data_IF_641670561964
#
_entry.id   IF_641670561964
#
_cell.length_a   1.000
_cell.length_b   1.000
_cell.length_c   1.000
_cell.angle_alpha   90.00
_cell.angle_beta   90.00
_cell.angle_gamma   90.00
#
_symmetry.space_group_name_H-M   'P 1'
#
loop_
_entity.id
_entity.type
_entity.pdbx_description
1 polymer ?
#
# COMPACT_ATOMS: atom_id res chain seq x y z
N UNK A 1 37.14 -13.54 -26.43
CA UNK A 1 38.13 -12.44 -25.14
C UNK A 1 37.26 -11.66 -24.83
N UNK A 2 37.06 -11.95 -23.06
CA UNK A 2 36.37 -11.41 -22.38
C UNK A 2 37.06 -10.22 -21.55
N UNK A 3 36.65 -8.66 -21.59
CA UNK A 3 37.02 -7.83 -21.79
C UNK A 3 36.42 -7.38 -20.41
N UNK A 4 37.31 -7.92 -18.96
CA UNK A 4 36.58 -7.78 -17.61
C UNK A 4 36.40 -6.20 -17.32
N UNK A 5 35.15 -5.83 -17.54
CA UNK A 5 34.74 -4.40 -17.75
C UNK A 5 34.98 -3.98 -15.97
N UNK A 6 35.65 -3.35 -15.87
CA UNK A 6 35.52 -2.64 -14.52
C UNK A 6 34.67 -1.53 -14.16
N UNK A 7 33.96 -1.40 -12.72
CA UNK A 7 33.29 -0.71 -12.91
C UNK A 7 33.38 0.07 -11.38
N UNK A 8 33.70 1.53 -11.59
CA UNK A 8 34.00 2.34 -10.17
C UNK A 8 33.14 2.04 -9.48
N UNK A 9 32.58 1.65 -8.62
CA UNK A 9 31.23 1.78 -8.22
C UNK A 9 30.89 2.55 -6.40
N UNK A 10 30.59 4.13 -7.23
CA UNK A 10 30.63 5.23 -6.55
C UNK A 10 29.94 5.21 -5.40
N UNK A 11 28.87 4.73 -5.43
CA UNK A 11 27.58 4.63 -3.76
C UNK A 11 26.70 3.07 -3.94
N UNK A 12 26.27 2.70 -2.82
CA UNK A 12 25.15 1.51 -2.81
C UNK A 12 24.12 2.16 -1.87
N UNK A 13 23.41 1.95 -2.82
CA UNK A 13 22.06 2.39 -1.90
C UNK A 13 21.18 1.21 -1.72
N UNK A 14 20.95 0.70 -0.65
CA UNK A 14 20.00 -0.99 0.35
C UNK A 14 18.90 -0.29 -0.39
N UNK A 15 17.99 -0.39 -1.29
CA UNK A 15 16.68 -0.20 -1.62
C UNK A 15 15.37 -0.60 -0.52
N UNK A 16 15.82 -2.19 -0.41
CA UNK A 16 15.12 -2.91 0.73
C UNK A 16 15.53 -4.32 0.73
N UNK A 17 15.42 -5.35 1.93
CA UNK A 17 16.15 -6.56 2.00
C UNK A 17 16.85 -7.20 1.09
N UNK A 18 16.44 -7.00 -0.64
CA UNK A 18 16.81 -8.02 -1.47
C UNK A 18 17.20 -7.09 -2.57
N UNK A 19 17.00 -5.48 -2.60
CA UNK A 19 17.70 -4.93 -3.76
C UNK A 19 18.85 -3.92 -2.92
N UNK A 20 19.90 -3.55 -4.09
CA UNK A 20 20.94 -2.73 -4.37
C UNK A 20 21.33 -1.71 -5.71
N UNK A 21 20.83 -0.36 -4.81
CA UNK A 21 21.02 0.33 -5.92
C UNK A 21 23.03 0.79 -6.34
N UNK A 22 22.95 0.82 -7.39
CA UNK A 22 24.59 0.81 -7.71
C UNK A 22 24.63 1.93 -8.18
N UNK A 23 25.36 3.21 -7.94
CA UNK A 23 25.59 4.44 -8.71
C UNK A 23 27.43 4.07 -8.90
N UNK A 24 27.46 3.72 -10.39
CA UNK A 24 28.83 3.14 -10.80
C UNK A 24 29.20 4.45 -11.97
N UNK A 25 30.43 5.24 -12.31
CA UNK A 25 30.95 5.51 -13.77
C UNK A 25 31.57 4.70 -14.18
N UNK A 26 31.43 4.54 -15.72
CA UNK A 26 32.32 3.56 -16.36
C UNK A 26 32.96 4.61 -16.92
N UNK A 27 34.58 4.22 -16.52
CA UNK A 27 35.54 5.27 -17.19
C UNK A 27 35.92 4.62 -18.64
N UNK A 28 35.20 5.07 -19.84
CA UNK A 28 36.46 4.75 -20.78
C UNK A 28 37.68 5.18 -21.04
N UNK A 29 38.43 4.01 -21.08
CA UNK A 29 40.13 3.94 -21.23
C UNK A 29 40.24 3.93 -23.07
N UNK A 30 40.12 5.24 -23.39
CA UNK A 30 40.42 5.69 -24.39
C UNK A 30 41.14 7.04 -24.57
N UNK A 31 42.47 6.58 -25.43
CA UNK A 31 43.41 7.14 -25.38
C UNK A 31 43.59 8.27 -25.63
N UNK A 32 44.33 8.94 -24.27
CA UNK A 32 44.68 10.29 -23.71
C UNK A 32 43.15 11.62 -23.81
N UNK A 33 42.26 11.03 -23.86
CA UNK A 33 40.95 12.62 -23.98
C UNK A 33 40.39 11.59 -22.59
N UNK A 34 40.02 13.66 -21.82
CA UNK A 34 39.28 13.59 -20.39
C UNK A 34 37.69 12.65 -20.97
N UNK A 35 37.53 11.71 -20.76
CA UNK A 35 36.19 11.05 -20.87
C UNK A 35 35.51 11.62 -20.10
N UNK A 36 33.87 11.81 -20.89
CA UNK A 36 32.88 11.80 -20.19
C UNK A 36 32.34 11.03 -19.08
N UNK A 37 32.44 11.18 -17.91
CA UNK A 37 31.99 10.45 -16.87
C UNK A 37 30.35 10.13 -17.38
N UNK A 38 29.49 8.96 -17.93
CA UNK A 38 28.51 8.76 -18.07
C UNK A 38 28.11 7.72 -16.62
N UNK A 39 27.19 8.61 -15.38
CA UNK A 39 26.92 7.77 -14.58
C UNK A 39 25.80 7.02 -14.94
N UNK A 40 26.16 5.30 -13.61
CA UNK A 40 25.08 3.80 -14.65
C UNK A 40 24.31 4.17 -13.27
N UNK A 41 23.06 3.54 -13.55
CA UNK A 41 22.48 2.70 -12.35
C UNK A 41 22.22 1.23 -12.52
N UNK A 42 22.98 0.96 -11.66
CA UNK A 42 22.86 -0.79 -11.77
C UNK A 42 21.83 -1.16 -10.86
N UNK A 43 20.77 -2.00 -10.72
CA UNK A 43 19.80 -2.73 -9.86
C UNK A 43 20.38 -4.60 -9.59
N UNK A 44 21.08 -4.44 -8.83
CA UNK A 44 20.84 -5.63 -8.10
C UNK A 44 20.18 -6.67 -7.73
N UNK A 45 19.23 -7.36 -8.29
CA UNK A 45 18.46 -7.88 -7.10
C UNK A 45 19.10 -9.62 -6.63
N UNK A 46 18.78 -9.47 -5.59
CA UNK A 46 19.57 -10.31 -4.65
C UNK A 46 18.52 -11.22 -4.22
N UNK A 47 18.45 -12.01 -5.30
CA UNK A 47 16.95 -13.40 -5.07
C UNK A 47 17.97 -14.67 -4.73
N UNK A 48 17.45 -15.19 -3.46
CA UNK A 48 18.31 -16.44 -3.11
C UNK A 48 17.86 -17.24 -3.77
N UNK A 49 17.74 -17.86 -4.79
CA UNK A 49 17.15 -19.11 -5.45
C UNK A 49 17.62 -18.89 -7.15
N UNK A 50 17.80 -17.77 -7.78
CA UNK A 50 17.90 -17.61 -9.00
C UNK A 50 18.95 -17.43 -9.76
N UNK A 51 20.17 -17.04 -9.08
CA UNK A 51 21.07 -15.94 -9.10
C UNK A 51 21.29 -15.02 -8.90
N UNK A 52 22.15 -14.02 -8.80
CA UNK A 52 22.36 -12.44 -8.73
C UNK A 52 22.19 -11.76 -9.65
N UNK A 53 21.19 -11.22 -10.59
CA UNK A 53 21.16 -10.44 -11.83
C UNK A 53 21.05 -9.18 -11.60
N UNK A 54 21.61 -8.45 -11.97
CA UNK A 54 22.39 -6.95 -12.69
C UNK A 54 21.40 -7.07 -13.63
N UNK A 55 20.53 -5.77 -13.21
CA UNK A 55 20.29 -4.83 -14.62
C UNK A 55 21.01 -3.13 -14.73
N UNK A 56 21.64 -3.22 -15.82
CA UNK A 56 22.35 -1.92 -15.65
C UNK A 56 21.49 -0.94 -16.86
N UNK A 57 21.16 0.19 -16.05
CA UNK A 57 20.56 1.53 -17.03
C UNK A 57 21.49 2.54 -17.21
N UNK A 58 21.23 2.83 -17.99
CA UNK A 58 21.94 4.31 -19.02
C UNK A 58 21.45 5.15 -18.18
N UNK A 59 21.62 6.59 -17.75
CA UNK A 59 20.79 7.89 -17.54
C UNK A 59 20.80 9.04 -18.76
N UNK A 60 21.98 8.44 -19.40
CA UNK A 60 22.50 9.52 -20.75
C UNK A 60 21.79 9.64 -21.44
N UNK A 61 21.00 8.45 -22.18
CA UNK A 61 20.48 8.45 -23.01
C UNK A 61 18.81 8.92 -22.70
N UNK A 62 18.52 8.89 -21.77
CA UNK A 62 16.97 9.35 -21.23
C UNK A 62 17.18 10.88 -20.90
N UNK A 63 15.61 10.84 -20.64
CA UNK A 63 15.24 11.97 -20.25
C UNK A 63 15.22 12.28 -18.34
N UNK A 64 16.48 11.35 -17.98
CA UNK A 64 16.12 11.16 -16.58
C UNK A 64 17.95 12.02 -15.66
N UNK A 65 17.90 12.97 -16.29
CA UNK A 65 18.63 14.28 -15.19
C UNK A 65 17.33 14.77 -14.04
N UNK A 66 18.17 13.95 -12.70
CA UNK A 66 17.34 14.34 -11.32
C UNK A 66 16.92 13.19 -11.00
N UNK A 67 17.06 12.22 -11.76
CA UNK A 67 17.06 10.51 -11.05
C UNK A 67 17.59 10.28 -9.27
N UNK A 68 18.77 10.51 -9.57
CA UNK A 68 19.73 10.13 -8.69
C UNK A 68 19.86 11.41 -7.35
N UNK A 69 19.26 13.09 -8.24
CA UNK A 69 19.44 13.63 -6.84
C UNK A 69 17.76 13.30 -6.13
N UNK A 70 16.63 12.93 -6.51
CA UNK A 70 15.18 12.73 -6.14
C UNK A 70 15.51 11.64 -5.12
N UNK A 71 15.84 10.33 -5.47
CA UNK A 71 16.76 9.48 -4.75
C UNK A 71 17.31 9.53 -3.71
N UNK A 72 18.05 10.79 -3.53
CA UNK A 72 18.83 11.29 -2.73
C UNK A 72 17.72 11.77 -1.53
N UNK A 73 16.75 12.50 -1.84
CA UNK A 73 15.79 13.58 -1.63
C UNK A 73 14.82 13.09 -1.02
N UNK A 74 13.52 12.00 -1.71
CA UNK A 74 12.86 11.44 -1.06
C UNK A 74 12.54 9.93 -0.54
N UNK A 75 13.86 9.09 -1.21
CA UNK A 75 14.01 7.81 -0.92
C UNK A 75 12.79 7.22 -1.14
N UNK A 76 11.96 7.27 -2.18
CA UNK A 76 10.55 6.50 -2.81
C UNK A 76 11.11 5.70 -3.94
N UNK A 77 11.03 4.36 -3.39
CA UNK A 77 11.42 3.30 -4.75
C UNK A 77 10.58 2.23 -3.93
N UNK A 78 9.95 1.44 -5.06
CA UNK A 78 9.38 0.09 -4.47
C UNK A 78 9.79 -0.54 -5.91
N UNK A 79 9.68 -2.25 -5.63
CA UNK A 79 9.84 -3.14 -6.50
C UNK A 79 8.87 -3.77 -5.96
N UNK A 80 7.62 -3.97 -6.52
CA UNK A 80 6.43 -4.72 -6.28
C UNK A 80 5.89 -5.41 -8.08
N UNK A 81 5.52 -6.79 -7.84
CA UNK A 81 4.92 -7.12 -9.17
C UNK A 81 6.19 -7.65 -10.38
N UNK A 82 7.17 -7.81 -10.06
CA UNK A 82 8.04 -7.40 -11.32
C UNK A 82 8.19 -5.88 -11.87
N UNK A 83 7.77 -5.16 -11.40
CA UNK A 83 8.18 -3.46 -11.42
C UNK A 83 8.82 -2.72 -10.82
N UNK A 84 9.64 -2.27 -11.34
CA UNK A 84 10.53 -0.78 -10.46
C UNK A 84 9.79 0.69 -10.34
N UNK A 85 9.66 1.09 -9.34
CA UNK A 85 8.46 2.22 -9.38
C UNK A 85 9.56 3.28 -8.57
N UNK A 86 9.95 4.25 -9.56
CA UNK A 86 10.89 5.42 -8.56
C UNK A 86 10.67 6.95 -8.75
N UNK A 87 11.11 7.92 -7.88
CA UNK A 87 10.34 9.02 -8.27
C UNK A 87 11.60 9.74 -9.16
N UNK A 88 11.43 10.77 -10.21
CA UNK A 88 12.62 11.30 -10.72
C UNK A 88 11.66 12.95 -11.03
N UNK A 89 12.29 13.95 -10.88
CA UNK A 89 11.71 15.03 -10.82
C UNK A 89 13.19 16.46 -10.12
N UNK A 90 12.29 17.40 -10.28
CA UNK A 90 13.39 18.78 -10.57
C UNK A 90 13.05 19.54 -9.39
N UNK A 91 13.21 20.53 -8.69
CA UNK A 91 12.67 21.34 -7.65
C UNK A 91 11.18 21.94 -8.23
N UNK A 92 10.88 22.15 -9.22
CA UNK A 92 8.80 22.19 -9.67
C UNK A 92 8.88 20.97 -10.24
N UNK A 93 9.00 19.94 -10.59
CA UNK A 93 8.15 18.83 -11.09
C UNK A 93 8.50 17.63 -10.41
N UNK A 94 7.58 16.56 -9.79
CA UNK A 94 7.97 15.75 -9.37
C UNK A 94 7.33 14.50 -9.79
N UNK A 95 7.76 12.87 -10.37
CA UNK A 95 7.48 12.25 -11.82
C UNK A 95 7.46 11.11 -11.35
N UNK A 96 5.95 10.05 -11.05
CA UNK A 96 6.52 8.87 -10.62
C UNK A 96 6.71 8.22 -11.89
N UNK A 97 8.15 6.85 -12.27
CA UNK A 97 8.31 6.19 -13.23
C UNK A 97 8.04 5.14 -12.80
N UNK A 98 8.25 3.91 -13.50
CA UNK A 98 8.48 2.69 -14.26
C UNK A 98 9.58 2.72 -15.07
N UNK A 99 9.93 1.45 -15.16
CA UNK A 99 11.17 0.54 -16.13
C UNK A 99 10.27 -0.42 -17.01
N UNK A 100 10.15 0.14 -18.11
CA UNK A 100 9.24 -1.31 -19.32
C UNK A 100 10.66 -2.32 -19.02
N UNK A 101 9.66 -3.69 -20.36
CA UNK A 101 10.34 -4.59 -20.56
C UNK A 101 11.77 -4.37 -20.95
N UNK A 102 11.80 -3.40 -22.14
CA UNK A 102 12.88 -2.99 -22.89
C UNK A 102 13.71 -2.15 -21.88
N UNK A 103 13.98 -1.91 -20.88
CA UNK A 103 14.77 -1.16 -20.04
C UNK A 103 14.48 0.21 -20.13
N UNK A 104 13.14 0.81 -21.08
CA UNK A 104 13.57 1.99 -21.24
C UNK A 104 12.63 2.48 -19.63
N UNK A 105 12.93 3.98 -19.25
CA UNK A 105 12.59 4.61 -18.09
C UNK A 105 10.91 5.27 -19.12
N UNK A 106 9.70 5.15 -18.28
CA UNK A 106 8.58 5.10 -18.66
C UNK A 106 7.91 6.07 -17.48
N UNK A 107 7.26 7.45 -17.82
CA UNK A 107 6.47 8.67 -16.72
C UNK A 107 5.23 8.14 -17.01
N UNK A 108 4.59 7.85 -15.70
CA UNK A 108 3.69 7.01 -15.51
C UNK A 108 2.16 8.68 -14.48
N UNK A 109 3.25 9.65 -13.67
CA UNK A 109 2.18 10.50 -13.29
C UNK A 109 3.56 11.34 -12.80
N UNK A 110 3.03 12.83 -13.28
CA UNK A 110 4.02 13.83 -12.52
C UNK A 110 2.63 14.90 -12.06
N UNK A 111 3.88 15.88 -11.31
CA UNK A 111 3.34 16.60 -10.23
C UNK A 111 2.82 16.26 -8.77
N UNK A 112 3.86 14.99 -8.53
CA UNK A 112 3.47 14.47 -7.46
C UNK A 112 3.82 15.65 -6.14
N UNK A 113 3.16 15.35 -5.28
CA UNK A 113 3.24 16.33 -3.98
C UNK A 113 4.53 15.64 -3.03
N UNK A 114 5.40 16.62 -2.80
CA UNK A 114 6.82 16.12 -2.45
C UNK A 114 6.47 16.64 -1.05
N UNK A 115 7.04 14.67 -0.32
CA UNK A 115 7.26 14.82 1.01
C UNK A 115 8.86 14.41 1.18
N UNK A 116 9.29 15.00 2.26
CA UNK A 116 10.35 14.72 3.08
C UNK A 116 10.66 13.92 3.80
N UNK A 117 12.21 13.00 4.21
CA UNK A 117 12.35 12.04 5.31
C UNK A 117 11.54 12.44 6.56
N UNK A 118 11.45 13.79 6.46
CA UNK A 118 10.69 14.30 8.05
C UNK A 118 9.18 14.18 8.31
N UNK A 119 8.61 13.99 7.26
CA UNK A 119 7.29 14.07 7.05
C UNK A 119 6.51 12.61 7.30
N UNK A 120 7.67 11.91 7.25
CA UNK A 120 7.28 10.35 7.73
C UNK A 120 6.09 9.37 6.08
N UNK A 121 6.01 10.91 5.03
CA UNK A 121 4.95 10.20 4.33
C UNK A 121 5.74 10.19 2.53
N UNK A 122 5.17 9.62 2.00
CA UNK A 122 5.83 9.62 0.55
C UNK A 122 4.50 10.07 -0.27
N UNK A 123 4.81 10.91 -1.50
CA UNK A 123 4.45 10.99 -2.41
C UNK A 123 3.71 9.70 -3.44
N UNK A 124 3.75 8.23 -3.33
CA UNK A 124 2.97 7.28 -3.67
C UNK A 124 3.31 5.84 -2.69
N UNK A 125 2.47 5.20 -3.01
CA UNK A 125 2.73 3.60 -2.40
C UNK A 125 1.90 2.88 -3.25
N UNK A 126 2.79 1.49 -3.27
CA UNK A 126 2.56 0.47 -3.93
C UNK A 126 1.78 -0.36 -3.50
N UNK A 127 0.70 -1.11 -3.46
CA UNK A 127 0.14 -2.31 -3.16
C UNK A 127 0.86 -3.17 -3.20
N UNK A 128 1.00 -3.93 -2.35
CA UNK A 128 2.39 -5.58 -2.25
C UNK A 128 1.28 -6.47 -2.31
N UNK A 129 -0.04 -6.52 -2.15
CA UNK A 129 -0.66 -7.48 -2.29
C UNK A 129 -1.43 -8.05 -3.86
N UNK A 130 -1.18 -6.64 -4.32
CA UNK A 130 -2.50 -6.63 -5.64
C UNK A 130 -1.58 -5.90 -7.09
N UNK A 131 -1.17 -6.50 -7.86
CA UNK A 131 -0.85 -6.34 -8.73
C UNK A 131 -1.54 -5.39 -9.75
N UNK A 132 -0.65 -4.02 -10.18
CA UNK A 132 -1.72 -2.43 -10.68
C UNK A 132 -2.14 -1.75 -9.93
N UNK A 133 -2.16 -1.83 -8.49
CA UNK A 133 -2.67 -1.11 -7.83
C UNK A 133 -1.38 -0.27 -7.45
N UNK A 134 -1.86 1.33 -7.28
CA UNK A 134 -1.08 2.22 -6.85
C UNK A 134 -1.69 3.46 -6.48
N UNK A 135 -1.47 4.32 -5.10
CA UNK A 135 -2.04 5.22 -4.64
C UNK A 135 -0.99 6.13 -4.94
N UNK A 136 -1.00 7.10 -5.19
CA UNK A 136 -0.68 8.51 -5.34
C UNK A 136 -1.17 10.07 -5.20
N UNK A 137 -0.25 10.48 -4.21
CA UNK A 137 -0.49 12.33 -4.15
C UNK A 137 -0.42 13.14 -5.17
N UNK A 138 -1.43 13.49 -5.96
CA UNK A 138 -0.86 14.66 -7.17
C UNK A 138 -1.13 15.95 -6.50
N UNK A 139 -0.47 16.67 -6.99
CA UNK A 139 -1.03 18.16 -6.90
C UNK A 139 -1.64 18.69 -8.35
N UNK A 140 -2.72 19.34 -7.71
CA UNK A 140 -3.41 19.95 -9.17
C UNK A 140 -3.06 21.29 -9.15
N UNK A 141 -2.90 22.37 -8.09
CA UNK A 141 -3.01 23.12 -7.77
C UNK A 141 -1.66 23.33 -6.61
N UNK A 142 -1.03 24.49 -6.17
CA UNK A 142 -0.42 24.60 -5.16
C UNK A 142 -0.48 24.49 -3.76
N UNK A 143 -1.69 24.53 -3.76
CA UNK A 143 -2.28 24.30 -2.24
C UNK A 143 -3.45 23.11 -2.45
N UNK A 144 -3.85 22.37 -3.48
CA UNK A 144 -4.59 21.11 -3.68
C UNK A 144 -3.88 20.01 -3.85
N UNK A 145 -3.63 19.60 -3.17
CA UNK A 145 -3.19 17.60 -3.20
C UNK A 145 -4.56 16.68 -2.85
N UNK A 146 -4.28 15.80 -4.10
CA UNK A 146 -5.33 15.01 -4.16
C UNK A 146 -4.86 13.23 -4.09
N UNK A 147 -5.69 12.78 -3.26
CA UNK A 147 -4.93 11.08 -4.12
C UNK A 147 -5.56 10.43 -4.64
N UNK A 148 -5.32 10.41 -5.71
CA UNK A 148 -5.52 9.13 -6.90
C UNK A 148 -4.87 7.72 -6.84
N UNK A 149 -5.94 6.36 -7.27
CA UNK A 149 -5.58 5.08 -7.71
C UNK A 149 -5.47 4.82 -9.39
N UNK A 150 -3.98 4.47 -9.66
CA UNK A 150 -3.98 3.36 -10.55
C UNK A 150 -4.61 2.19 -10.34
N UNK A 151 -5.07 0.83 -11.59
CA UNK A 151 -5.64 -0.27 -11.49
C UNK A 151 -4.43 -0.80 -12.54
N UNK A 152 -4.09 -0.17 -13.43
CA UNK A 152 -3.51 -0.73 -14.62
C UNK A 152 -2.19 -0.24 -14.74
N UNK A 153 -1.34 -0.67 -13.99
CA UNK A 153 0.52 -0.15 -13.66
C UNK A 153 0.60 1.45 -13.72
N UNK A 154 0.04 1.95 -13.49
CA UNK A 154 -0.06 3.63 -13.86
C UNK A 154 -0.55 4.08 -14.82
N UNK A 155 -0.63 3.80 -15.75
CA UNK A 155 -0.79 3.97 -16.90
C UNK A 155 -1.93 5.02 -16.68
N UNK A 156 -3.02 4.68 -15.97
CA UNK A 156 -4.48 5.84 -15.56
C UNK A 156 -4.20 6.28 -14.21
N UNK A 157 -4.52 7.26 -13.80
CA UNK A 157 -5.18 7.51 -12.19
C UNK A 157 -6.64 8.51 -11.88
N UNK A 158 -7.30 7.93 -11.25
CA UNK A 158 -8.62 8.31 -11.07
C UNK A 158 -8.46 8.73 -9.56
N UNK A 159 -9.46 9.73 -9.26
CA UNK A 159 -9.83 10.19 -7.71
C UNK A 159 -10.49 9.21 -6.87
N UNK A 160 -9.70 8.79 -5.84
CA UNK A 160 -10.70 7.76 -4.66
C UNK A 160 -12.44 7.70 -4.76
N UNK A 161 -12.85 7.13 -4.59
CA UNK A 161 -14.47 7.05 -4.97
C UNK A 161 -14.84 6.59 -3.79
N UNK A 162 -15.81 7.03 -3.17
CA UNK A 162 -16.52 6.66 -1.91
C UNK A 162 -17.77 5.68 -2.22
N UNK A 163 -18.36 4.70 -1.46
CA UNK A 163 -19.47 3.82 -1.35
C UNK A 163 -20.64 4.63 -1.08
N UNK A 164 -20.99 5.02 -0.34
CA UNK A 164 -22.20 5.68 0.27
C UNK A 164 -22.53 6.91 -0.71
N UNK A 165 -23.89 6.75 -0.93
CA UNK A 165 -24.86 7.59 -1.77
C UNK A 165 -24.93 8.77 -0.81
N UNK A 166 -24.76 9.09 -0.21
CA UNK A 166 -24.58 10.48 0.69
C UNK A 166 -23.52 11.51 0.14
N UNK A 167 -22.40 10.56 -0.20
CA UNK A 167 -21.23 11.36 -0.85
C UNK A 167 -21.24 11.33 -2.10
N UNK A 168 -22.41 10.78 -3.14
CA UNK A 168 -22.32 11.13 -4.63
C UNK A 168 -22.49 12.51 -5.03
N UNK A 169 -23.23 13.14 -3.86
CA UNK A 169 -23.41 14.22 -4.05
C UNK A 169 -22.29 15.65 -3.66
N UNK A 170 -21.40 15.71 -3.67
CA UNK A 170 -19.96 15.97 -3.38
C UNK A 170 -19.59 16.35 -4.81
N UNK A 171 -20.06 17.64 -4.95
CA UNK A 171 -19.63 18.39 -5.78
C UNK A 171 -17.93 18.43 -6.28
N UNK A 172 -17.18 18.77 -7.73
CA UNK A 172 -16.21 19.03 -7.98
C UNK A 172 -15.08 19.51 -7.22
N UNK A 173 -15.47 19.81 -6.15
CA UNK A 173 -14.66 20.33 -5.16
C UNK A 173 -13.96 19.57 -4.21
N UNK A 174 -14.83 18.59 -3.60
CA UNK A 174 -14.42 17.55 -2.45
C UNK A 174 -13.50 16.66 -2.77
N UNK A 175 -12.47 16.13 -2.14
CA UNK A 175 -11.17 14.78 -2.79
C UNK A 175 -10.74 14.83 -1.57
N UNK A 176 -10.17 13.78 -1.58
CA UNK A 176 -9.34 13.11 -0.34
C UNK A 176 -7.63 13.39 -0.32
N UNK A 177 -6.93 13.45 0.64
CA UNK A 177 -5.71 13.64 0.85
C UNK A 177 -5.06 12.25 1.84
N UNK A 178 -4.85 11.34 1.54
CA UNK A 178 -4.13 9.97 2.17
C UNK A 178 -2.55 10.40 2.74
N UNK A 179 -2.33 10.00 4.39
CA UNK A 179 -0.91 10.10 4.71
C UNK A 179 -0.36 8.64 4.01
N UNK A 180 0.18 8.53 3.34
CA UNK A 180 1.12 7.49 3.00
C UNK A 180 2.25 7.42 3.41
N UNK A 181 2.14 6.81 4.52
CA UNK A 181 3.11 6.13 4.86
C UNK A 181 3.74 5.13 4.66
N UNK A 182 5.18 5.33 3.62
CA UNK A 182 5.85 3.41 3.28
C UNK A 182 7.07 3.01 3.74
N UNK A 183 7.48 3.37 4.83
CA UNK A 183 8.43 2.58 5.49
C UNK A 183 8.01 1.30 5.72
N UNK A 184 8.89 0.56 5.87
CA UNK A 184 8.11 -1.20 5.47
C UNK A 184 7.32 -1.57 6.83
N UNK A 185 7.59 -0.93 8.03
CA UNK A 185 6.89 -1.47 9.34
C UNK A 185 5.33 -0.86 8.83
N UNK A 186 5.18 0.03 8.15
CA UNK A 186 3.30 0.64 7.75
C UNK A 186 2.63 -0.06 6.76
N UNK A 187 3.91 -0.70 5.66
CA UNK A 187 3.26 -1.22 4.79
C UNK A 187 2.43 -2.02 5.50
N UNK A 188 2.65 -2.99 6.38
CA UNK A 188 1.38 -3.92 6.74
C UNK A 188 0.55 -3.51 7.33
N UNK A 189 0.46 -2.17 7.41
CA UNK A 189 -0.43 -1.79 8.73
C UNK A 189 -1.42 -1.63 7.52
N UNK A 190 -1.01 -0.81 6.83
CA UNK A 190 -1.97 -0.18 5.29
C UNK A 190 -2.25 -0.75 4.87
N UNK A 191 -1.81 -2.32 4.57
CA UNK A 191 -2.03 -3.44 3.37
C UNK A 191 -1.95 -4.75 4.36
N UNK A 192 -3.10 -4.89 6.03
CA UNK A 192 -3.22 -6.00 6.58
C UNK A 192 -3.32 -7.02 5.47
N UNK A 193 -4.12 -6.94 4.60
CA UNK A 193 -4.99 -8.03 3.87
C UNK A 193 -4.92 -8.01 2.39
N UNK A 194 -4.86 -8.66 1.55
CA UNK A 194 -4.71 -8.63 -0.19
C UNK A 194 -6.06 -7.96 -0.46
N UNK A 195 -7.13 -7.28 -0.04
CA UNK A 195 -8.17 -6.78 -0.54
C UNK A 195 -8.08 -5.26 0.26
N UNK A 196 -7.71 -5.60 1.55
CA UNK A 196 -8.28 -4.18 2.73
C UNK A 196 -6.86 -3.04 2.81
N UNK A 197 -7.35 -2.02 2.11
CA UNK A 197 -6.46 -0.44 2.34
C UNK A 197 -6.50 0.35 3.27
N UNK A 198 -6.21 0.67 3.94
CA UNK A 198 -6.60 1.48 5.66
C UNK A 198 -5.19 2.67 5.39
N UNK A 199 -6.03 4.09 5.31
CA UNK A 199 -5.31 4.92 5.37
C UNK A 199 -5.78 6.12 6.28
N UNK A 200 -5.07 6.95 7.20
CA UNK A 200 -5.05 8.13 7.69
C UNK A 200 -5.31 8.87 6.41
N UNK A 201 -6.35 10.21 6.63
CA UNK A 201 -6.46 11.69 5.74
C UNK A 201 -6.94 12.72 5.90
N UNK A 202 -6.96 13.29 5.04
CA UNK A 202 -7.57 14.69 4.98
C UNK A 202 -8.81 14.20 4.05
N UNK A 203 -9.98 14.81 4.58
CA UNK A 203 -11.07 14.72 3.84
C UNK A 203 -11.14 16.42 3.62
N UNK A 204 -11.31 16.75 2.04
CA UNK A 204 -11.62 18.00 2.24
C UNK A 204 -12.64 18.32 1.31
N UNK A 205 -13.55 19.07 1.92
CA UNK A 205 -14.95 19.25 1.71
C UNK A 205 -14.99 20.71 1.53
N UNK A 206 -16.16 21.55 0.91
CA UNK A 206 -16.36 22.87 0.63
C UNK A 206 -16.68 23.68 1.60
N UNK A 207 -14.82 24.70 1.58
CA UNK A 207 -14.15 25.26 2.76
C UNK A 207 -13.80 24.81 4.34
N UNK A 208 -13.80 23.59 4.22
CA UNK A 208 -13.29 22.46 5.68
C UNK A 208 -12.44 21.58 5.40
N UNK A 209 -11.47 21.21 6.22
CA UNK A 209 -10.37 20.18 6.68
C UNK A 209 -10.98 19.63 7.12
N UNK A 210 -10.83 17.71 7.25
CA UNK A 210 -10.96 17.36 8.47
C UNK A 210 -10.42 16.11 8.13
N UNK A 211 -10.03 15.14 9.10
CA UNK A 211 -9.19 14.35 9.48
C UNK A 211 -9.73 12.80 9.50
N UNK A 212 -10.01 12.06 8.92
CA UNK A 212 -10.65 10.75 8.95
C UNK A 212 -9.84 9.14 8.82
N UNK A 213 -10.08 8.23 9.24
CA UNK A 213 -9.61 6.91 9.05
C UNK A 213 -10.30 7.00 7.84
N UNK A 214 -9.57 6.06 6.93
CA UNK A 214 -10.48 6.05 4.99
C UNK A 214 -9.81 4.19 4.79
N UNK A 215 -10.80 3.20 4.76
CA UNK A 215 -10.85 2.34 4.37
C UNK A 215 -10.87 1.43 3.01
N UNK A 216 -10.75 0.58 2.63
CA UNK A 216 -11.40 0.12 1.48
C UNK A 216 -11.12 -1.92 1.32
N UNK A 217 -12.25 -2.49 1.18
CA UNK A 217 -11.81 -3.71 1.65
C UNK A 217 -12.21 -4.35 0.12
N UNK A 218 -11.94 -3.48 -1.27
CA UNK A 218 -12.09 -4.46 -2.51
C UNK A 218 -10.79 -3.99 -3.37
N UNK A 219 -10.06 -3.28 -2.60
CA UNK A 219 -8.21 -3.18 -3.29
C UNK A 219 -8.11 -1.79 -3.41
N UNK A 220 -9.15 -0.54 -3.09
CA UNK A 220 -9.20 0.40 -3.31
C UNK A 220 -10.52 0.77 -4.30
N UNK A 221 -10.86 0.02 -5.15
CA UNK A 221 -11.88 0.60 -5.55
C UNK A 221 -13.27 1.49 -5.06
N UNK A 222 -13.63 1.17 -3.99
CA UNK A 222 -14.30 1.61 -3.11
C UNK A 222 -13.75 2.18 -1.44
N UNK A 223 -14.17 3.46 -1.01
CA UNK A 223 -13.56 3.51 -0.38
C UNK A 223 -14.77 4.17 0.85
N UNK A 224 -14.54 3.67 1.98
CA UNK A 224 -15.46 4.50 3.12
C UNK A 224 -14.74 5.03 4.45
N UNK A 225 -14.87 6.12 4.79
CA UNK A 225 -14.55 7.28 5.57
C UNK A 225 -15.42 6.70 6.74
N UNK A 226 -14.22 6.27 7.80
CA UNK A 226 -14.97 6.05 9.26
C UNK A 226 -15.81 7.27 10.03
N UNK A 227 -16.71 7.44 10.11
CA UNK A 227 -17.57 8.23 11.18
C UNK A 227 -16.65 8.88 12.40
N UNK A 228 -16.08 7.72 13.21
CA UNK A 228 -15.59 7.91 14.13
C UNK A 228 -14.35 8.31 13.97
N UNK A 229 -13.24 9.09 14.45
CA UNK A 229 -12.09 8.93 14.69
C UNK A 229 -11.68 7.56 15.58
N UNK A 230 -11.63 6.75 14.80
CA UNK A 230 -10.68 5.35 15.27
C UNK A 230 -9.22 5.41 15.28
N UNK A 231 -8.48 5.29 16.83
CA UNK A 231 -7.22 5.46 16.48
C UNK A 231 -6.44 3.74 16.62
N UNK A 232 -5.43 3.14 16.41
CA UNK A 232 -4.96 1.93 16.46
C UNK A 232 -5.99 0.82 15.53
N UNK A 233 -6.45 0.88 14.77
CA UNK A 233 -7.09 0.29 14.13
C UNK A 233 -6.58 -0.97 13.63
N UNK A 234 -7.20 -2.22 13.61
CA UNK A 234 -6.08 -3.58 13.44
C UNK A 234 -7.37 -4.44 12.64
N UNK A 235 -6.95 -4.97 11.67
CA UNK A 235 -7.50 -5.96 10.85
C UNK A 235 -7.55 -7.34 11.15
N UNK A 236 -7.98 -8.43 11.29
CA UNK A 236 -7.89 -9.93 11.90
C UNK A 236 -8.85 -10.86 11.10
N UNK A 237 -8.53 -11.78 11.45
CA UNK A 237 -9.13 -13.10 10.34
C UNK A 237 -9.84 -12.41 8.88
N UNK A 238 -8.66 -12.42 8.20
CA UNK A 238 -8.91 -11.86 6.73
C UNK A 238 -9.89 -10.78 6.10
N UNK A 239 -10.00 -9.80 7.56
CA UNK A 239 -10.74 -8.57 7.14
C UNK A 239 -12.36 -9.24 7.90
N UNK A 240 -12.58 -9.89 8.37
CA UNK A 240 -13.51 -10.32 8.79
C UNK A 240 -13.99 -9.89 10.21
N UNK A 241 -12.59 -9.27 11.14
CA UNK A 241 -12.95 -8.55 12.58
C UNK A 241 -12.25 -7.20 12.22
N UNK A 242 -12.69 -6.10 12.09
CA UNK A 242 -12.01 -5.35 12.68
C UNK A 242 -12.42 -4.77 13.78
N UNK A 243 -11.03 -3.99 14.03
CA UNK A 243 -10.68 -3.90 15.41
C UNK A 243 -10.12 -2.41 16.13
N UNK A 244 -10.72 -2.00 16.97
CA UNK A 244 -10.13 -0.35 17.28
C UNK A 244 -10.27 0.42 17.99
N UNK A 245 -9.71 1.16 18.77
CA UNK A 245 -10.07 2.83 19.83
C UNK A 245 -10.53 3.50 19.19
N UNK A 246 -11.54 4.11 20.13
CA UNK A 246 -11.89 5.43 19.78
C UNK A 246 -11.44 6.72 20.30
N UNK A 247 -10.94 7.32 19.20
CA UNK A 247 -9.83 8.66 19.80
C UNK A 247 -10.65 9.77 20.84
N UNK A 248 -11.70 9.48 20.94
CA UNK A 248 -12.64 10.98 21.69
C UNK A 248 -13.08 9.63 22.67
N UNK A 249 -14.18 8.71 22.33
CA UNK A 249 -14.75 8.61 23.41
C UNK A 249 -13.89 7.48 24.38
N UNK A 250 -12.92 6.89 23.90
CA UNK A 250 -12.16 5.87 24.50
C UNK A 250 -12.30 4.37 24.70
N UNK A 251 -13.35 4.37 23.88
CA UNK A 251 -14.15 3.05 23.95
C UNK A 251 -13.31 2.16 22.80
N UNK A 252 -13.88 0.84 23.19
CA UNK A 252 -13.27 -0.08 22.28
C UNK A 252 -14.26 -0.61 20.69
N UNK A 253 -14.11 -0.53 19.72
CA UNK A 253 -15.13 -0.47 18.99
C UNK A 253 -14.78 -1.79 17.98
N UNK A 254 -15.60 -2.80 17.63
CA UNK A 254 -15.23 -3.71 17.06
C UNK A 254 -16.40 -4.45 15.72
N UNK A 255 -15.95 -5.23 15.05
CA UNK A 255 -17.20 -5.36 13.75
C UNK A 255 -16.56 -6.38 13.31
N UNK A 256 -17.42 -7.23 12.79
CA UNK A 256 -17.57 -8.39 11.93
C UNK A 256 -18.19 -8.56 10.39
N UNK A 257 -18.41 -7.73 10.03
CA UNK A 257 -19.15 -7.38 9.16
C UNK A 257 -18.57 -6.33 7.96
N UNK A 258 -17.13 -6.01 7.82
CA UNK A 258 -16.24 -5.16 7.09
C UNK A 258 -16.85 -3.27 7.64
N UNK A 259 -17.30 -3.28 8.64
CA UNK A 259 -17.47 -1.91 9.72
C UNK A 259 -19.10 -1.54 9.45
N UNK A 260 -20.12 -2.12 8.46
CA UNK A 260 -21.53 -2.38 8.50
C UNK A 260 -22.36 -1.99 9.85
N UNK A 261 -22.08 -3.24 10.81
CA UNK A 261 -22.74 -3.16 11.91
C UNK A 261 -21.32 -2.86 13.11
N UNK A 262 -21.32 -1.88 14.17
CA UNK A 262 -20.50 -2.01 15.08
C UNK A 262 -20.66 -1.96 16.32
N UNK A 263 -20.01 -2.89 17.23
CA UNK A 263 -20.57 -2.91 18.37
C UNK A 263 -19.21 -2.26 18.97
N UNK A 264 -19.98 -2.00 20.13
CA UNK A 264 -18.85 -0.33 21.29
C UNK A 264 -19.09 -1.65 22.58
N UNK A 265 -17.61 -1.40 23.19
CA UNK A 265 -17.45 -1.84 24.37
C UNK A 265 -16.98 -0.94 25.44
N UNK A 266 -17.64 -0.64 26.55
CA UNK A 266 -16.83 0.62 27.32
C UNK A 266 -15.85 -0.05 28.35
N UNK A 267 -14.80 -0.14 28.10
CA UNK A 267 -13.50 -0.42 29.02
C UNK A 267 -13.58 1.09 28.54
N UNK A 268 -12.46 1.01 30.70
CA UNK A 268 -11.49 2.28 30.83
C UNK A 268 -10.23 2.03 30.21
N UNK A 269 -10.25 2.53 28.71
CA UNK A 269 -9.32 2.86 27.90
C UNK A 269 -8.01 4.04 27.42
N UNK A 270 -8.44 5.18 28.39
CA UNK A 270 -8.28 6.14 28.63
C UNK A 270 -6.84 6.19 28.20
N UNK A 271 -6.03 6.12 28.79
CA UNK A 271 -4.86 5.79 28.36
C UNK A 271 -3.88 4.42 27.94
N UNK A 272 -4.92 3.95 26.87
CA UNK A 272 -4.28 2.88 25.41
C UNK A 272 -2.80 3.20 24.87
N UNK A 273 -2.01 2.34 25.12
CA UNK A 273 -0.31 2.48 24.59
C UNK A 273 -0.45 2.22 23.30
N UNK A 274 -0.46 0.70 23.41
CA UNK A 274 -0.41 -0.34 22.29
C UNK A 274 -1.87 -1.22 22.21
N UNK A 275 -2.09 -1.81 21.02
CA UNK A 275 -2.76 -2.98 20.53
C UNK A 275 -2.12 -3.76 19.64
N UNK A 276 -2.14 -4.77 19.68
CA UNK A 276 -1.61 -5.75 18.98
C UNK A 276 -2.38 -7.06 18.93
N UNK A 277 -2.54 -7.60 17.77
CA UNK A 277 -3.05 -9.24 17.57
C UNK A 277 -1.90 -10.18 18.11
N UNK A 278 -2.60 -10.55 18.91
CA UNK A 278 -1.81 -12.13 19.41
C UNK A 278 -1.79 -13.12 18.15
N UNK A 279 -0.74 -13.25 16.88
CA UNK A 279 -0.55 -14.42 16.06
C UNK A 279 -0.46 -15.74 16.78
N UNK A 280 -1.85 -16.33 16.85
CA UNK A 280 -2.37 -17.68 17.09
C UNK A 280 -3.08 -18.53 16.35
N UNK A 281 -2.75 -19.59 15.66
CA UNK A 281 -3.83 -20.22 14.52
C UNK A 281 -5.04 -20.04 14.05
N UNK A 282 -5.59 -20.22 15.31
CA UNK A 282 -6.58 -20.34 15.78
C UNK A 282 -7.86 -19.82 17.07
N UNK A 283 -6.86 -18.62 17.36
CA UNK A 283 -7.28 -17.52 18.28
C UNK A 283 -7.51 -16.34 18.19
N UNK A 284 -8.55 -15.55 17.91
CA UNK A 284 -8.54 -14.14 17.59
C UNK A 284 -8.21 -13.16 18.97
N UNK A 285 -7.16 -13.06 19.55
CA UNK A 285 -7.13 -12.69 20.74
C UNK A 285 -6.22 -11.43 20.20
N UNK A 286 -6.77 -10.52 21.24
CA UNK A 286 -6.28 -9.15 20.75
C UNK A 286 -5.72 -8.88 22.48
N UNK A 287 -4.61 -8.77 22.10
CA UNK A 287 -3.65 -7.65 23.11
C UNK A 287 -3.87 -6.59 23.72
N UNK A 288 -4.64 -5.61 24.63
CA UNK A 288 -4.37 -4.21 24.53
C UNK A 288 -3.39 -3.68 25.68
N UNK A 289 -2.48 -2.46 25.97
CA UNK A 289 -1.92 -2.41 26.99
C UNK A 289 -2.53 -0.95 27.41
N UNK A 290 -2.75 -0.61 28.57
CA UNK A 290 -3.50 0.20 29.37
C UNK A 290 -2.28 0.90 30.30
N UNK A 291 -1.68 2.36 30.17
CA UNK A 291 -1.13 2.56 31.12
C UNK A 291 -1.68 4.05 31.98
N UNK A 292 -1.89 3.50 33.69
CA UNK A 292 -2.57 4.50 34.15
C UNK A 292 -1.37 4.99 34.49
N UNK A 293 -1.40 6.39 34.22
CA UNK A 293 -0.29 7.66 34.64
C UNK A 293 -0.23 8.02 36.26
N UNK A 294 -1.85 8.08 36.21
CA UNK A 294 -1.85 8.54 38.17
C UNK A 294 -1.51 7.23 39.32
N UNK A 295 -1.82 6.14 39.47
CA UNK A 295 -1.35 4.52 39.82
C UNK A 295 -0.11 4.26 38.71
N UNK A 296 0.83 4.63 38.10
CA UNK A 296 1.59 4.29 37.25
C UNK A 296 1.65 2.87 37.14
N UNK A 297 0.86 2.05 36.73
CA UNK A 297 0.45 0.49 36.43
C UNK A 297 -0.08 0.61 35.13
N UNK A 298 0.24 -0.60 34.71
CA UNK A 298 -0.23 -1.69 33.35
C UNK A 298 -1.03 -2.14 33.42
N UNK A 299 -1.59 -2.12 32.76
CA UNK A 299 -3.21 -3.27 32.27
C UNK A 299 -3.02 -3.90 31.20
N UNK A 300 -2.32 -5.28 31.25
CA UNK A 300 -3.24 -6.23 29.90
C UNK A 300 -4.46 -6.22 29.73
N UNK A 301 -5.28 -5.92 29.25
CA UNK A 301 -6.12 -6.28 28.31
C UNK A 301 -6.37 -7.18 27.15
N UNK A 302 -7.09 -7.80 27.50
CA UNK A 302 -6.87 -9.40 26.49
C UNK A 302 -8.60 -9.35 25.83
N UNK A 303 -8.60 -9.19 24.77
CA UNK A 303 -9.88 -9.55 23.99
C UNK A 303 -9.93 -10.76 23.47
N UNK A 304 -10.74 -11.78 23.68
CA UNK A 304 -10.75 -12.86 22.90
C UNK A 304 -12.31 -13.40 22.06
N UNK A 305 -11.48 -13.32 21.08
CA UNK A 305 -12.53 -13.30 19.53
C UNK A 305 -13.05 -14.42 19.15
N UNK A 306 -12.85 -15.83 19.62
CA UNK A 306 -12.88 -16.82 19.74
C UNK A 306 -13.96 -17.37 19.30
N UNK A 307 -14.76 -16.86 20.72
CA UNK A 307 -16.54 -17.22 20.98
C UNK A 307 -17.52 -16.37 20.46
N UNK A 308 -17.06 -15.76 19.26
CA UNK A 308 -18.23 -14.41 19.24
C UNK A 308 -19.24 -14.72 18.44
N UNK A 309 -18.76 -15.86 17.76
CA UNK A 309 -20.21 -16.31 16.60
C UNK A 309 -21.39 -17.01 17.83
N UNK A 310 -21.08 -17.88 18.57
CA UNK A 310 -21.64 -17.74 19.77
C UNK A 310 -22.22 -16.93 20.46
N UNK A 311 -23.59 -15.93 19.65
CA UNK A 311 -24.44 -15.58 20.32
C UNK A 311 -25.57 -16.45 21.35
N UNK A 312 -25.24 -16.49 22.46
CA UNK A 312 -26.13 -17.09 23.50
C UNK A 312 -26.86 -18.47 23.06
N UNK A 313 -25.56 -18.95 22.99
CA UNK A 313 -25.44 -20.62 22.47
C UNK A 313 -26.28 -21.10 21.39
N UNK A 314 -27.18 -20.14 20.31
CA UNK A 314 -27.87 -20.45 19.29
C UNK A 314 -26.94 -20.59 17.84
N UNK A 315 -26.07 -20.23 17.93
CA UNK A 315 -25.06 -19.84 16.57
C UNK A 315 -23.45 -21.08 17.28
N UNK A 316 -23.28 -21.97 16.91
CA UNK A 316 -21.70 -22.42 17.16
C UNK A 316 -21.16 -21.83 16.29
N UNK A 317 -19.53 -21.89 16.89
CA UNK A 317 -18.25 -20.68 16.44
C UNK A 317 -17.67 -22.12 15.52
N UNK A 318 -18.25 -21.61 14.15
CA UNK A 318 -17.82 -22.44 13.15
C UNK A 318 -16.39 -22.08 12.21
N UNK A 319 -15.57 -23.09 11.63
CA UNK A 319 -14.78 -22.37 10.14
C UNK A 319 -15.90 -22.11 9.39
N UNK A 320 -15.14 -21.32 8.36
CA UNK A 320 -15.93 -21.10 6.92
C UNK A 320 -15.82 -22.11 6.15
N UNK A 321 -16.94 -21.98 5.43
CA UNK A 321 -17.13 -23.05 4.69
C UNK A 321 -16.87 -22.48 2.40
N UNK A 322 -16.87 -23.53 1.90
CA UNK A 322 -16.79 -23.13 0.71
C UNK A 322 -17.88 -21.70 0.75
N UNK A 323 -19.34 -22.29 0.95
CA UNK A 323 -20.27 -20.84 0.63
C UNK A 323 -20.13 -19.63 1.46
N UNK A 324 -19.22 -19.75 2.04
CA UNK A 324 -19.25 -19.04 3.43
C UNK A 324 -18.11 -17.46 2.39
N UNK A 325 -17.41 -17.95 1.27
CA UNK A 325 -16.68 -16.97 0.52
C UNK A 325 -17.18 -16.61 -1.15
N UNK A 326 -16.95 -15.71 -1.26
CA UNK A 326 -16.85 -14.78 -2.83
C UNK A 326 -15.60 -14.78 -3.45
N UNK A 327 -15.91 -15.23 -5.13
CA UNK A 327 -14.42 -14.64 -6.05
C UNK A 327 -14.56 -13.65 -5.75
N UNK A 328 -13.25 -12.67 -5.30
CA UNK A 328 -13.19 -11.06 -5.78
C UNK A 328 -12.12 -10.55 -6.55
N UNK A 329 -12.22 -10.36 -7.80
CA UNK A 329 -10.86 -9.80 -8.79
C UNK A 329 -10.28 -8.95 -8.37
N UNK A 330 -8.44 -9.39 -8.47
CA UNK A 330 -7.81 -7.81 -8.58
C UNK A 330 -8.93 -6.91 -9.16
N UNK A 331 -8.78 -5.26 -8.63
CA UNK A 331 -9.40 -4.41 -9.37
C UNK A 331 -8.85 -3.60 -10.59
N UNK A 332 -9.61 -3.49 -11.20
CA UNK A 332 -9.16 -2.93 -12.95
C UNK A 332 -10.39 -1.94 -13.40
N UNK A 333 -9.86 -1.31 -14.34
CA UNK A 333 -10.88 -0.79 -14.73
C UNK A 333 -11.83 -1.29 -15.97
N UNK A 334 -11.39 -2.13 -16.48
CA UNK A 334 -12.47 -2.79 -17.88
C UNK A 334 -11.94 -4.12 -17.52
N UNK A 335 -13.43 -5.09 -17.22
CA UNK A 335 -13.11 -6.43 -17.27
C UNK A 335 -12.16 -6.80 -15.81
N UNK A 336 -11.63 -7.86 -15.84
CA UNK A 336 -11.14 -8.86 -15.31
C UNK A 336 -9.68 -9.43 -15.28
N UNK A 337 -9.42 -9.08 -16.68
CA UNK A 337 -8.35 -9.35 -17.84
C UNK A 337 -7.47 -8.23 -17.77
N UNK A 338 -6.01 -8.91 -17.42
CA UNK A 338 -5.24 -7.33 -17.87
C UNK A 338 -3.49 -8.32 -17.85
N UNK A 339 -3.10 -7.99 -18.34
CA UNK A 339 -1.58 -8.54 -19.13
C UNK A 339 -1.50 -10.01 -19.25
N UNK A 340 -2.59 -10.67 -19.79
CA UNK A 340 -3.22 -11.81 -20.38
C UNK A 340 -3.71 -12.56 -18.95
N UNK A 341 -3.46 -12.59 -17.72
CA UNK A 341 -4.42 -13.09 -16.95
C UNK A 341 -5.40 -12.36 -15.87
N UNK A 342 -6.11 -13.08 -15.36
CA UNK A 342 -7.27 -13.00 -14.59
C UNK A 342 -6.91 -13.74 -13.08
N UNK A 343 -6.64 -12.29 -12.38
CA UNK A 343 -6.61 -13.01 -11.14
C UNK A 343 -7.52 -12.78 -10.11
N UNK A 344 -7.78 -13.45 -9.71
CA UNK A 344 -8.97 -14.10 -8.37
C UNK A 344 -8.76 -14.08 -6.97
N UNK A 345 -9.35 -13.99 -5.72
CA UNK A 345 -9.42 -14.38 -4.96
C UNK A 345 -10.24 -14.96 -3.99
N UNK A 346 -10.42 -16.24 -3.25
CA UNK A 346 -11.63 -16.17 -1.98
C UNK A 346 -11.39 -15.43 -0.95
N UNK A 347 -12.14 -14.42 -0.99
CA UNK A 347 -12.92 -13.92 0.14
C UNK A 347 -13.86 -14.37 1.12
N UNK A 348 -13.98 -14.24 2.24
CA UNK A 348 -15.17 -14.20 2.98
C UNK A 348 -16.33 -13.05 2.87
N UNK A 349 -17.24 -13.90 2.61
CA UNK A 349 -18.57 -12.70 2.73
C UNK A 349 -18.64 -12.28 3.47
N UNK A 350 -19.28 -10.49 3.68
CA UNK A 350 -19.56 -9.53 4.48
C UNK A 350 -20.56 -10.50 5.59
N UNK A 351 -21.51 -10.81 5.32
CA UNK A 351 -22.38 -11.63 5.64
C UNK A 351 -22.07 -12.87 6.72
N UNK A 352 -20.97 -13.69 6.35
CA UNK A 352 -20.64 -14.91 6.59
C UNK A 352 -20.04 -14.63 8.32
N UNK A 353 -20.65 -15.12 9.05
CA UNK A 353 -19.76 -15.13 10.74
C UNK A 353 -19.34 -16.41 10.48
N UNK A 354 -18.19 -16.39 10.58
CA UNK A 354 -16.94 -17.66 10.52
C UNK A 354 -15.60 -17.34 10.65
N UNK A 355 -14.29 -18.52 10.93
CA UNK A 355 -13.52 -17.76 11.49
C UNK A 355 -12.74 -18.96 9.98
N UNK A 356 -12.12 -18.13 9.29
CA UNK A 356 -11.11 -18.43 8.28
C UNK A 356 -9.56 -18.81 9.02
N UNK A 357 -9.77 -20.31 9.20
CA UNK A 357 -9.02 -20.53 9.67
C UNK A 357 -7.70 -21.03 8.01
N UNK A 358 -7.56 -20.83 7.02
CA UNK A 358 -6.44 -20.64 6.11
C UNK A 358 -5.41 -19.89 6.30
N UNK A 359 -4.30 -20.72 6.18
CA UNK A 359 -3.03 -20.02 6.49
C UNK A 359 -2.27 -19.12 5.62
N UNK A 360 -3.09 -19.13 4.22
CA UNK A 360 -2.51 -18.59 3.31
C UNK A 360 -3.92 -18.69 2.37
N UNK A 361 -3.88 -17.36 1.41
CA UNK A 361 -5.15 -17.10 0.57
C UNK A 361 -4.59 -16.99 -1.01
N UNK A 362 -4.07 -17.99 -1.71
CA UNK A 362 -3.86 -18.10 -3.05
C UNK A 362 -4.40 -17.88 -4.05
N UNK A 363 -3.74 -16.72 -4.81
CA UNK A 363 -4.50 -16.53 -6.11
C UNK A 363 -5.16 -17.71 -7.22
N UNK A 364 -6.35 -17.50 -7.61
CA UNK A 364 -6.28 -18.34 -8.82
C UNK A 364 -6.31 -17.50 -9.84
N UNK A 365 -5.10 -17.65 -10.88
CA UNK A 365 -4.71 -17.20 -12.06
C UNK A 365 -5.48 -17.67 -13.04
N UNK A 366 -6.30 -17.50 -14.45
CA UNK A 366 -6.64 -17.75 -15.41
C UNK A 366 -5.73 -16.96 -16.45
N UNK A 367 -5.32 -17.76 -17.52
CA UNK A 367 -5.20 -16.82 -18.67
C UNK A 367 -6.69 -16.56 -19.56
N UNK A 368 -6.30 -15.33 -20.45
CA UNK A 368 -7.32 -14.63 -21.08
C UNK A 368 -6.68 -14.01 -21.89
N UNK A 369 -7.60 -13.53 -22.71
CA UNK A 369 -6.84 -12.94 -24.34
C UNK A 369 -6.15 -11.47 -23.82
N UNK A 370 -5.23 -11.27 -24.81
CA UNK A 370 -5.00 -9.72 -23.97
C UNK A 370 -6.09 -8.62 -25.00
N UNK A 371 -6.30 -7.72 -24.30
CA UNK A 371 -6.53 -6.54 -24.52
C UNK A 371 -5.47 -5.79 -24.46
N UNK A 372 -6.13 -4.20 -25.24
CA UNK A 372 -5.53 -3.14 -25.88
C UNK A 372 -4.78 -2.44 -24.57
N UNK A 373 -5.36 -2.69 -23.77
CA UNK A 373 -4.78 -2.08 -21.79
C UNK A 373 -3.88 -2.69 -21.72
N UNK A 374 -3.26 -4.37 -21.86
CA UNK A 374 -2.03 -4.82 -21.63
C UNK A 374 -0.58 -4.76 -22.22
N UNK A 375 -0.87 -4.08 -23.42
CA UNK A 375 0.41 -3.30 -23.94
C UNK A 375 0.96 -1.91 -23.31
N UNK A 376 2.45 -2.35 -23.20
CA UNK A 376 3.00 -1.25 -22.31
C UNK A 376 2.87 -0.15 -23.43
N UNK A 377 3.48 1.51 -22.98
CA UNK A 377 3.43 2.20 -23.81
C UNK A 377 5.02 2.39 -24.71
#
# INVERSE_FOLDING_TARGET
MEINAFYNIKRFVRIRNDSLLLEYDQVKCFQNQLSETDSRIGILNLENRLGNTIRIIHLRRSEMSGVLSSLKRYREYFYYHGNHYLLTGNSSSLCLCTINRCDEFVKLVCNLSKYTRLDGKCSFVVNPHLPGVIYANIQRSKDKTRTYVSFDNGKKFIPIKFKSKSFKILKNNCGVELELECTDLFINKHFPEKWVAIFNGKFHGRGFVSRHVFISFDGGKNWEMLKSRLDKLIVLNRGGLLFGRGSITHGIYYSFNQGVISYKHYVSTDHLTAIQPLDFPKTSVVAAINYDKFNNTYTLLMFNFSNVISICDIIIDRTCQSDDFETVYVPRYHWNCFQGQKISYLKQKPSSLCFDNRTEVQPTIKPCPCSLEDFHW
#
